data_IF_623592576769
#
_entry.id   IF_623592576769
#
_cell.length_a   1.000
_cell.length_b   1.000
_cell.length_c   1.000
_cell.angle_alpha   90.00
_cell.angle_beta   90.00
_cell.angle_gamma   90.00
#
_symmetry.space_group_name_H-M   'P 1'
#
loop_
_entity.id
_entity.type
_entity.pdbx_description
1 polymer ?
#
# COMPACT_ATOMS: atom_id res chain seq x y z
N UNK A 1 -14.41 2.80 -14.17
CA UNK A 1 -12.83 1.73 -14.64
C UNK A 1 -12.07 2.82 -14.09
N UNK A 2 -11.66 2.90 -12.64
CA UNK A 2 -10.57 3.24 -12.09
C UNK A 2 -9.93 2.46 -10.90
N UNK A 3 -10.62 1.71 -10.23
CA UNK A 3 -10.29 0.68 -9.36
C UNK A 3 -9.54 -0.81 -9.83
N UNK A 4 -10.08 -0.80 -11.38
CA UNK A 4 -8.89 -2.01 -12.06
C UNK A 4 -7.69 -1.64 -11.92
N UNK A 5 -6.92 -0.68 -11.69
CA UNK A 5 -5.38 -0.66 -11.19
C UNK A 5 -5.10 -0.90 -10.12
N UNK A 6 -6.31 -0.94 -9.27
CA UNK A 6 -6.03 -1.51 -7.71
C UNK A 6 -5.62 -3.03 -7.61
N UNK A 7 -6.37 -3.83 -8.66
CA UNK A 7 -6.53 -4.77 -9.23
C UNK A 7 -5.02 -5.60 -9.10
N UNK A 8 -4.51 -4.53 -10.53
CA UNK A 8 -3.43 -4.79 -10.98
C UNK A 8 -2.12 -5.17 -10.06
N UNK A 9 -2.41 -3.93 -9.60
CA UNK A 9 -1.58 -3.73 -8.18
C UNK A 9 -1.18 -4.46 -7.00
N UNK A 10 -3.08 -5.24 -6.54
CA UNK A 10 -3.01 -5.88 -5.54
C UNK A 10 -2.84 -7.42 -6.09
N UNK A 11 -3.28 -7.69 -7.18
CA UNK A 11 -2.93 -8.93 -7.80
C UNK A 11 -1.60 -9.19 -8.10
N UNK A 12 -0.54 -7.98 -8.66
CA UNK A 12 1.11 -8.25 -8.63
C UNK A 12 1.51 -8.32 -7.36
N UNK A 13 1.02 -8.23 -6.02
CA UNK A 13 1.58 -8.15 -4.75
C UNK A 13 1.23 -9.62 -4.49
N UNK A 14 0.33 -10.39 -5.02
CA UNK A 14 0.21 -11.84 -4.84
C UNK A 14 1.22 -12.81 -5.62
N UNK A 15 1.70 -12.10 -6.57
CA UNK A 15 2.37 -13.25 -7.51
C UNK A 15 3.56 -12.92 -7.67
N UNK A 16 4.47 -12.08 -7.71
CA UNK A 16 5.65 -11.59 -6.60
C UNK A 16 6.35 -10.86 -6.11
N UNK A 17 6.24 -11.20 -4.91
CA UNK A 17 6.23 -10.69 -3.71
C UNK A 17 7.36 -9.90 -3.53
N UNK A 18 7.85 -8.44 -4.02
CA UNK A 18 8.64 -7.53 -3.50
C UNK A 18 8.18 -6.47 -2.67
N UNK A 19 7.44 -7.12 -1.85
CA UNK A 19 7.64 -6.20 -0.04
C UNK A 19 8.63 -5.48 -0.15
N UNK A 20 9.29 -4.54 0.08
CA UNK A 20 10.26 -4.15 1.28
C UNK A 20 9.97 -4.69 2.33
N UNK A 21 10.54 -5.78 2.98
CA UNK A 21 10.84 -6.05 4.20
C UNK A 21 10.29 -5.04 5.29
N UNK A 22 9.09 -5.00 5.35
CA UNK A 22 8.99 -4.57 7.07
C UNK A 22 10.00 -5.16 8.33
N UNK A 23 10.30 -5.00 8.80
CA UNK A 23 11.26 -5.03 10.29
C UNK A 23 10.39 -6.92 10.49
N UNK A 24 11.07 -8.21 9.80
CA UNK A 24 10.83 -9.06 10.12
C UNK A 24 12.06 -10.27 10.63
N UNK A 25 11.60 -10.40 12.16
CA UNK A 25 12.66 -10.92 13.08
C UNK A 25 12.67 -12.85 12.30
N UNK A 26 14.28 -12.75 12.78
CA UNK A 26 15.29 -13.82 12.35
C UNK A 26 14.74 -15.52 12.41
N UNK A 27 14.31 -16.23 11.75
CA UNK A 27 15.53 -17.11 11.58
C UNK A 27 15.71 -17.74 10.22
N UNK A 28 17.09 -18.59 10.19
CA UNK A 28 17.31 -19.02 9.14
C UNK A 28 18.16 -18.68 8.05
N UNK A 29 19.46 -18.53 7.68
CA UNK A 29 20.17 -17.98 7.09
C UNK A 29 20.11 -18.75 5.36
N UNK A 30 19.34 -19.37 5.16
CA UNK A 30 18.88 -20.29 3.45
C UNK A 30 17.35 -20.11 2.63
N UNK A 31 16.90 -18.96 3.41
CA UNK A 31 15.67 -18.65 2.84
C UNK A 31 15.57 -17.05 2.15
N UNK A 32 16.59 -16.07 1.75
CA UNK A 32 16.25 -14.51 1.98
C UNK A 32 17.05 -14.33 0.58
N UNK A 33 17.63 -15.62 0.08
CA UNK A 33 17.60 -15.14 -1.17
C UNK A 33 16.68 -15.08 -2.33
N UNK A 34 15.70 -15.56 -2.36
CA UNK A 34 14.42 -15.73 -2.72
C UNK A 34 13.31 -14.62 -2.68
N UNK A 35 13.61 -13.12 -2.25
CA UNK A 35 13.19 -12.20 -1.78
C UNK A 35 13.70 -10.90 -2.98
N UNK A 36 15.06 -11.35 -3.79
CA UNK A 36 15.72 -9.88 -4.22
C UNK A 36 16.15 -10.90 -5.20
N UNK A 37 15.12 -10.85 -6.41
CA UNK A 37 15.58 -11.13 -7.70
C UNK A 37 16.80 -10.73 -8.14
N UNK A 38 17.30 -9.74 -7.92
CA UNK A 38 19.03 -9.03 -8.75
C UNK A 38 20.14 -9.83 -7.80
N UNK A 39 19.92 -10.46 -6.72
CA UNK A 39 20.65 -11.30 -6.19
C UNK A 39 20.56 -13.18 -6.75
N UNK A 40 19.95 -13.34 -7.87
CA UNK A 40 20.32 -14.62 -8.34
C UNK A 40 21.19 -14.58 -9.13
N UNK A 41 22.25 -15.76 -8.76
CA UNK A 41 23.59 -15.57 -9.16
C UNK A 41 24.82 -14.53 -8.40
N UNK A 42 24.72 -13.97 -7.46
CA UNK A 42 25.12 -13.72 -7.03
C UNK A 42 26.46 -14.32 -5.56
N UNK A 43 27.53 -14.46 -5.63
CA UNK A 43 27.83 -15.30 -4.10
C UNK A 43 27.66 -15.36 -3.08
N UNK A 44 27.69 -16.18 -2.40
CA UNK A 44 27.21 -16.44 -1.00
C UNK A 44 27.63 -15.33 -0.15
N UNK A 45 29.05 -14.33 -0.08
CA UNK A 45 29.30 -13.58 0.34
C UNK A 45 28.75 -12.60 0.10
N UNK A 46 28.62 -12.05 -1.13
CA UNK A 46 27.82 -10.92 -1.49
C UNK A 46 26.02 -10.96 -1.13
N UNK A 47 25.41 -11.85 -0.90
CA UNK A 47 24.66 -12.23 -0.61
C UNK A 47 24.43 -12.03 1.12
N UNK A 48 25.65 -12.73 1.91
CA UNK A 48 25.59 -12.49 2.98
C UNK A 48 25.95 -11.45 3.72
N UNK A 49 26.73 -10.02 2.84
CA UNK A 49 27.44 -8.71 3.25
C UNK A 49 25.78 -7.86 2.93
N UNK A 50 25.33 -8.48 1.68
CA UNK A 50 23.91 -7.88 1.97
C UNK A 50 23.11 -7.80 3.04
N UNK A 51 22.57 -8.68 3.31
CA UNK A 51 22.10 -8.99 4.07
C UNK A 51 22.25 -8.12 5.24
N UNK A 52 23.53 -8.50 5.96
CA UNK A 52 24.07 -7.31 7.09
C UNK A 52 23.99 -5.90 7.03
N UNK A 53 23.74 -5.31 5.65
CA UNK A 53 23.59 -3.92 5.42
C UNK A 53 21.84 -3.83 5.84
N UNK A 54 21.02 -4.63 5.28
CA UNK A 54 19.63 -4.61 5.55
C UNK A 54 18.97 -4.82 7.02
N UNK A 55 19.64 -5.74 7.43
CA UNK A 55 19.43 -6.10 8.94
C UNK A 55 19.83 -4.76 9.99
N UNK A 56 20.78 -3.78 9.07
CA UNK A 56 21.09 -2.67 10.18
C UNK A 56 19.81 -1.53 10.29
N UNK A 57 18.94 -1.33 11.65
CA UNK A 57 17.86 -1.05 12.03
C UNK A 57 18.43 0.28 12.64
N UNK A 58 19.62 0.73 12.82
CA UNK A 58 20.40 1.71 13.68
C UNK A 58 21.33 2.95 12.89
N UNK A 59 20.51 2.35 11.57
CA UNK A 59 21.53 3.15 10.10
C UNK A 59 20.10 4.26 9.86
N UNK A 60 20.98 5.31 8.92
CA UNK A 60 19.61 6.49 8.64
C UNK A 60 19.61 5.69 7.18
N UNK A 61 18.11 6.06 6.51
CA UNK A 61 17.74 5.46 5.12
C UNK A 61 19.49 5.89 4.05
N UNK A 62 20.01 7.19 4.17
CA UNK A 62 20.62 7.44 3.13
C UNK A 62 21.84 6.94 4.14
N UNK A 63 22.51 6.62 5.25
CA UNK A 63 23.68 5.82 5.13
C UNK A 63 23.31 3.99 4.89
N UNK A 64 22.21 3.48 4.70
CA UNK A 64 21.36 2.88 3.92
C UNK A 64 21.76 2.46 2.77
N UNK A 65 21.31 3.54 1.94
CA UNK A 65 21.36 3.63 0.23
C UNK A 65 23.17 3.26 0.01
N UNK A 66 23.98 4.53 0.61
CA UNK A 66 25.50 4.95 0.54
C UNK A 66 25.86 3.49 0.25
N UNK A 67 25.48 2.55 1.62
CA UNK A 67 26.28 1.15 2.04
C UNK A 67 25.94 0.32 0.59
N UNK A 68 24.63 0.08 0.13
CA UNK A 68 24.35 -0.69 -0.64
C UNK A 68 24.71 -0.06 -1.92
N UNK A 69 25.14 1.05 -2.29
CA UNK A 69 25.52 1.44 -3.56
C UNK A 69 27.36 1.00 -3.72
N UNK A 70 27.54 0.86 -2.17
CA UNK A 70 28.83 0.91 -2.28
C UNK A 70 29.09 -0.91 -2.40
N UNK A 71 28.33 -1.79 -1.68
CA UNK A 71 28.37 -2.78 -1.91
C UNK A 71 28.23 -3.31 -3.34
N UNK A 72 27.14 -2.86 -3.84
CA UNK A 72 27.01 -3.39 -5.55
C UNK A 72 27.85 -3.08 -6.16
N UNK A 73 28.83 -1.84 -5.69
CA UNK A 73 30.15 -1.47 -6.74
C UNK A 73 31.60 -2.91 -6.50
N UNK A 74 31.42 -3.42 -5.27
CA UNK A 74 32.37 -3.92 -4.43
C UNK A 74 32.06 -5.83 -4.76
N UNK A 75 30.49 -5.77 -5.51
CA UNK A 75 30.36 -7.00 -5.96
C UNK A 75 30.41 -7.59 -7.42
N UNK A 76 30.44 -6.09 -8.14
CA UNK A 76 30.45 -5.93 -9.43
C UNK A 76 28.25 -6.66 -10.06
N UNK A 77 27.57 -5.47 -9.07
CA UNK A 77 26.31 -5.76 -9.05
C UNK A 77 25.76 -4.68 -9.46
N UNK A 78 25.99 -3.77 -9.80
CA UNK A 78 25.50 -2.10 -9.53
C UNK A 78 24.67 -1.90 -10.64
N UNK A 79 24.91 -2.28 -11.36
CA UNK A 79 23.79 -2.09 -12.45
C UNK A 79 22.13 -2.98 -12.23
N UNK A 80 22.23 -3.86 -11.92
CA UNK A 80 21.56 -4.80 -11.73
C UNK A 80 20.60 -4.30 -10.42
N UNK A 81 21.65 -4.11 -9.29
CA UNK A 81 20.86 -3.22 -8.00
C UNK A 81 20.23 -2.01 -8.35
N UNK A 82 20.57 -0.99 -9.61
CA UNK A 82 20.33 0.00 -9.46
C UNK A 82 19.29 -0.21 -10.22
N UNK A 83 19.04 -0.99 -11.39
CA UNK A 83 17.62 -1.07 -12.29
C UNK A 83 16.42 -1.52 -11.05
N UNK A 84 16.94 -2.66 -10.23
CA UNK A 84 16.15 -3.26 -9.48
C UNK A 84 15.25 -2.10 -8.40
N UNK A 85 16.44 -1.00 -7.62
CA UNK A 85 16.26 0.33 -6.86
C UNK A 85 14.87 0.97 -7.30
N UNK A 86 15.41 1.61 -8.98
CA UNK A 86 14.80 2.17 -9.65
C UNK A 86 12.96 1.96 -9.54
N UNK A 87 13.09 0.17 -10.12
CA UNK A 87 11.90 -0.58 -10.35
C UNK A 87 10.88 -0.58 -9.05
N UNK A 88 11.49 -0.73 -8.27
CA UNK A 88 10.84 -0.66 -6.80
C UNK A 88 10.08 0.62 -6.23
N UNK A 89 11.16 2.03 -6.62
CA UNK A 89 10.96 3.10 -6.12
C UNK A 89 9.88 3.56 -7.31
N UNK A 90 9.66 3.19 -8.51
CA UNK A 90 8.70 3.65 -9.08
C UNK A 90 7.46 3.12 -8.64
N UNK A 91 7.61 1.89 -8.75
CA UNK A 91 6.38 0.81 -8.30
C UNK A 91 5.51 1.30 -7.22
N UNK A 92 6.05 1.84 -6.38
CA UNK A 92 6.07 2.22 -4.49
C UNK A 92 5.31 4.43 -4.85
N UNK A 93 6.10 4.69 -6.23
CA UNK A 93 5.22 6.02 -6.01
C UNK A 93 4.27 5.99 -7.25
N UNK A 94 3.99 4.82 -8.07
CA UNK A 94 3.07 4.39 -8.95
C UNK A 94 1.21 4.32 -7.43
N UNK A 95 2.35 2.85 -6.18
CA UNK A 95 1.52 3.07 -5.53
C UNK A 95 0.74 4.05 -4.95
N UNK A 96 1.39 5.34 -4.20
CA UNK A 96 1.14 6.26 -3.74
C UNK A 96 0.55 6.94 -4.30
N UNK A 97 0.71 7.06 -5.82
CA UNK A 97 -0.70 8.31 -6.29
C UNK A 97 -1.57 7.37 -6.50
N UNK A 98 -1.58 5.77 -6.92
CA UNK A 98 -3.22 5.64 -6.82
C UNK A 98 -4.23 5.31 -5.67
N UNK A 99 -3.64 5.12 -4.49
CA UNK A 99 -3.97 5.44 -3.14
C UNK A 99 -4.69 6.94 -2.98
N UNK A 100 -3.63 7.73 -3.33
CA UNK A 100 -4.27 9.27 -3.09
C UNK A 100 -5.00 9.49 -3.62
N UNK A 101 -4.98 9.21 -5.23
CA UNK A 101 -6.28 8.95 -6.39
C UNK A 101 -7.68 8.30 -6.05
N UNK A 102 -7.06 6.99 -5.14
CA UNK A 102 -8.42 6.75 -4.44
C UNK A 102 -8.99 7.45 -3.55
N UNK A 103 -8.28 7.78 -2.27
CA UNK A 103 -8.57 8.82 -1.38
C UNK A 103 -9.54 10.32 -1.91
N UNK A 104 -9.17 10.41 -2.97
CA UNK A 104 -9.72 11.86 -3.38
C UNK A 104 -10.92 11.77 -4.18
N UNK A 105 -10.80 10.06 -5.00
CA UNK A 105 -12.24 9.88 -5.37
C UNK A 105 -13.16 9.41 -4.10
N UNK A 106 -13.43 9.00 -3.09
CA UNK A 106 -14.03 8.67 -2.25
C UNK A 106 -13.97 10.00 -1.20
N UNK A 107 -13.54 11.04 -1.55
CA UNK A 107 -13.76 12.07 -1.10
C UNK A 107 -15.38 12.47 -1.72
N UNK A 108 -14.73 13.15 -3.28
CA UNK A 108 -15.80 13.50 -3.87
C UNK A 108 -17.07 12.73 -3.59
N UNK A 109 -17.08 11.38 -3.62
CA UNK A 109 -18.11 10.76 -3.34
C UNK A 109 -19.30 10.52 -2.65
N UNK A 110 -18.65 10.48 -1.40
CA UNK A 110 -19.33 11.40 -0.09
C UNK A 110 -19.69 12.50 0.14
N UNK A 111 -19.42 13.56 -0.97
CA UNK A 111 -19.39 15.11 -1.01
C UNK A 111 -20.84 15.24 -1.53
N UNK A 112 -21.11 14.37 -2.58
CA UNK A 112 -22.52 13.91 -3.52
C UNK A 112 -23.51 13.18 -2.60
N UNK A 113 -23.30 12.27 -1.69
CA UNK A 113 -23.94 11.56 -0.85
C UNK A 113 -24.45 13.10 -0.11
N UNK A 114 -23.63 14.09 0.34
CA UNK A 114 -23.99 14.96 1.89
C UNK A 114 -24.72 16.09 1.04
N UNK A 115 -24.70 16.46 -0.47
CA UNK A 115 -25.25 16.90 -1.58
C UNK A 115 -27.00 16.51 -1.24
N UNK A 116 -27.05 14.92 -1.64
CA UNK A 116 -28.20 14.78 -1.79
C UNK A 116 -29.15 14.47 -0.68
N UNK A 117 -27.97 14.64 1.08
CA UNK A 117 -28.73 14.78 2.02
C UNK A 117 -29.40 16.18 2.46
N UNK A 118 -28.47 16.85 2.26
CA UNK A 118 -28.64 18.32 2.37
C UNK A 118 -29.80 19.14 1.41
N UNK A 119 -30.25 18.62 0.99
CA UNK A 119 -31.40 18.75 -0.57
C UNK A 119 -32.92 18.58 0.29
N UNK A 120 -33.38 19.64 0.97
CA UNK A 120 -34.63 19.44 1.11
C UNK A 120 -35.61 19.48 0.49
N UNK A 121 -35.50 19.94 -0.86
CA UNK A 121 -36.46 19.81 -1.47
C UNK A 121 -36.82 18.19 -2.23
N UNK A 122 -35.69 17.64 -1.30
CA UNK A 122 -36.09 15.87 -2.11
C UNK A 122 -36.57 14.93 -1.24
N UNK A 123 -37.85 14.13 -1.34
CA UNK A 123 -38.27 13.24 -0.51
C UNK A 123 -37.43 11.88 0.13
N UNK A 124 -37.81 11.55 0.83
CA UNK A 124 -36.95 10.75 1.46
C UNK A 124 -36.81 9.21 0.29
N UNK A 125 -37.40 9.13 -0.21
CA UNK A 125 -37.50 8.07 -1.61
C UNK A 125 -36.66 8.83 -2.51
N UNK A 126 -36.71 10.03 -2.96
CA UNK A 126 -35.63 10.74 -3.78
C UNK A 126 -34.11 10.53 -3.41
N UNK A 127 -34.03 10.83 -2.29
CA UNK A 127 -32.59 10.97 -1.32
C UNK A 127 -32.13 9.57 -1.61
N UNK A 128 -32.97 9.05 -1.04
CA UNK A 128 -32.41 7.04 -1.36
C UNK A 128 -31.94 5.89 -2.49
N UNK A 129 -33.12 6.97 -2.98
CA UNK A 129 -33.40 6.49 -5.04
C UNK A 129 -31.48 7.19 -5.25
N UNK A 130 -31.34 7.98 -5.28
CA UNK A 130 -29.95 9.27 -5.73
C UNK A 130 -28.69 8.35 -5.19
N UNK A 131 -28.32 8.03 -3.60
CA UNK A 131 -27.56 7.04 -2.90
C UNK A 131 -27.56 5.76 -3.76
N UNK A 132 -28.53 5.25 -3.91
CA UNK A 132 -28.41 3.73 -4.19
C UNK A 132 -27.97 3.76 -6.18
N UNK A 133 -28.26 4.73 -6.95
CA UNK A 133 -27.71 5.09 -8.19
C UNK A 133 -26.27 5.23 -8.23
N UNK A 134 -25.76 6.28 -7.48
CA UNK A 134 -24.72 6.60 -7.01
C UNK A 134 -23.74 5.33 -6.67
N UNK A 135 -24.35 4.67 -5.82
CA UNK A 135 -23.67 3.36 -5.05
C UNK A 135 -23.50 2.17 -6.22
N UNK A 136 -24.29 2.16 -7.52
CA UNK A 136 -24.57 1.48 -8.59
C UNK A 136 -23.19 1.95 -9.87
N UNK A 137 -22.56 2.89 -9.37
CA UNK A 137 -21.68 3.46 -9.99
C UNK A 137 -20.34 2.17 -9.70
N UNK A 138 -20.33 2.10 -8.71
CA UNK A 138 -19.36 1.32 -8.29
C UNK A 138 -18.82 0.17 -8.58
N UNK A 139 -18.00 -0.91 -8.66
CA UNK A 139 -17.49 -1.94 -9.13
C UNK A 139 -17.62 -2.59 -7.64
N UNK A 140 -17.61 -4.21 -7.51
CA UNK A 140 -17.64 -4.95 -6.39
C UNK A 140 -16.77 -4.56 -5.31
N UNK A 141 -15.42 -4.49 -5.21
CA UNK A 141 -14.51 -3.72 -4.47
C UNK A 141 -14.86 -2.41 -3.88
N UNK A 142 -14.96 -1.54 -4.66
CA UNK A 142 -15.51 -0.12 -4.36
C UNK A 142 -16.71 -0.29 -3.41
N UNK A 143 -17.56 -0.84 -3.63
CA UNK A 143 -18.98 -1.33 -3.02
C UNK A 143 -18.63 -2.00 -1.60
N UNK A 144 -18.05 -2.46 -1.76
CA UNK A 144 -17.31 -3.20 -0.58
C UNK A 144 -16.61 -2.39 0.59
N UNK A 145 -15.94 -1.29 0.32
CA UNK A 145 -15.42 -0.17 0.38
C UNK A 145 -16.46 0.74 1.13
N UNK A 146 -17.07 1.17 -0.14
CA UNK A 146 -18.18 1.96 0.68
C UNK A 146 -19.22 2.03 1.31
N UNK A 147 -19.44 0.24 1.43
CA UNK A 147 -20.71 0.31 2.67
C UNK A 147 -20.10 0.00 3.91
N UNK A 148 -18.84 -0.10 3.89
CA UNK A 148 -18.27 -0.29 5.14
C UNK A 148 -18.11 1.58 5.75
N UNK A 149 -17.27 2.06 5.33
CA UNK A 149 -17.61 3.21 5.45
C UNK A 149 -18.60 4.22 6.10
N UNK A 150 -20.24 3.90 4.91
CA UNK A 150 -21.72 4.09 5.08
C UNK A 150 -21.79 3.78 6.42
N UNK A 151 -21.85 2.27 6.67
CA UNK A 151 -21.83 1.65 7.85
C UNK A 151 -21.29 2.35 8.87
N UNK A 152 -19.70 2.84 8.92
CA UNK A 152 -19.70 3.52 10.14
C UNK A 152 -19.91 4.86 9.93
N UNK A 153 -20.26 5.81 9.01
CA UNK A 153 -20.66 7.15 8.80
C UNK A 153 -22.69 7.28 9.93
N UNK A 154 -23.35 6.23 9.49
CA UNK A 154 -24.62 6.11 9.71
C UNK A 154 -24.63 5.34 11.24
N UNK A 155 -23.70 4.57 11.67
CA UNK A 155 -24.18 4.29 13.05
C UNK A 155 -23.20 5.00 14.20
N UNK A 156 -22.77 6.13 13.86
CA UNK A 156 -22.12 6.40 14.72
C UNK A 156 -20.65 5.96 14.66
N UNK A 157 -19.43 6.32 15.08
CA UNK A 157 -18.52 5.91 15.81
C UNK A 157 -18.54 4.01 16.35
N UNK A 158 -18.56 2.94 15.60
CA UNK A 158 -19.16 1.59 16.32
C UNK A 158 -17.53 1.24 17.16
N UNK A 159 -17.71 0.75 18.40
CA UNK A 159 -16.61 0.59 19.06
C UNK A 159 -15.63 -0.47 17.94
N UNK A 160 -16.40 -0.96 16.84
CA UNK A 160 -15.98 -1.77 15.62
C UNK A 160 -14.32 -1.06 14.68
N UNK A 161 -15.40 0.67 15.10
CA UNK A 161 -14.30 0.81 13.88
C UNK A 161 -13.23 1.59 14.71
N UNK A 162 -13.75 2.31 15.85
CA UNK A 162 -12.92 2.76 16.75
C UNK A 162 -11.82 1.65 16.95
N UNK A 163 -11.69 0.42 17.10
CA UNK A 163 -10.83 -0.71 17.27
C UNK A 163 -9.74 -0.89 15.65
N UNK A 164 -10.77 -0.64 15.14
CA UNK A 164 -9.91 -0.69 13.77
C UNK A 164 -9.07 0.37 13.24
N UNK A 165 -9.36 1.78 13.62
CA UNK A 165 -8.40 2.62 13.43
C UNK A 165 -7.61 3.01 14.96
N UNK A 166 -7.50 2.73 15.61
CA UNK A 166 -6.51 2.62 16.96
C UNK A 166 -5.54 1.60 16.82
N UNK A 167 -4.54 1.70 15.56
CA UNK A 167 -3.77 1.68 15.18
C UNK A 167 -2.74 2.60 15.49
N UNK A 168 -3.00 3.56 16.21
CA UNK A 168 -1.91 4.37 16.83
C UNK A 168 -1.64 4.21 18.38
N UNK A 169 -0.87 3.54 19.11
CA UNK A 169 -1.29 3.55 20.71
C UNK A 169 -0.82 5.05 21.22
N UNK A 170 -1.77 5.14 22.35
CA UNK A 170 -2.29 6.52 22.68
C UNK A 170 -0.83 6.50 23.68
N UNK A 171 0.30 6.81 23.28
CA UNK A 171 1.53 7.40 24.63
C UNK A 171 0.46 8.33 25.52
N UNK A 172 0.90 7.02 26.62
CA UNK A 172 0.90 7.61 28.09
C UNK A 172 2.13 9.03 28.10
#
# INVERSE_FOLDING_TARGET
MKLLLLTSIVVYSAGTGTQYPACVSNDGANVRASHYPFLRGASWSAVNAFNEIIGKYNITKEDRDEALDKWAVDNDLLDVYRKYRTTVESAREERRKAILGTLDYLRGFFEKIGELQANKSYTCTQESDGIRELCSTLNFLERRLVDTLMFAYRTGSSEKVKKALRLVPDGN
#
